data_IF_548907469305
#
_entry.id   IF_548907469305
#
_cell.length_a   1.000
_cell.length_b   1.000
_cell.length_c   1.000
_cell.angle_alpha   90.00
_cell.angle_beta   90.00
_cell.angle_gamma   90.00
#
_symmetry.space_group_name_H-M   'P 1'
#
loop_
_entity.id
_entity.type
_entity.pdbx_description
1 polymer ?
#
# COMPACT_ATOMS: atom_id res chain seq x y z
N UNK A 1 -8.18 9.49 -20.86
CA UNK A 1 -7.86 8.46 -22.30
C UNK A 1 -7.41 7.11 -21.50
N UNK A 2 -8.09 6.43 -21.99
CA UNK A 2 -7.66 4.54 -22.14
C UNK A 2 -6.60 4.75 -22.58
N UNK A 3 -5.34 4.07 -21.59
CA UNK A 3 -4.28 3.67 -21.88
C UNK A 3 -4.34 1.93 -22.54
N UNK A 4 -4.12 1.57 -23.61
CA UNK A 4 -4.30 0.70 -24.47
C UNK A 4 -2.81 -0.18 -23.67
N UNK A 5 -3.45 -0.85 -22.91
CA UNK A 5 -2.26 -1.94 -22.89
C UNK A 5 -1.73 -2.28 -24.61
N UNK A 6 -0.05 -1.98 -24.04
CA UNK A 6 1.12 -2.04 -25.75
C UNK A 6 1.48 -3.46 -24.94
N UNK A 7 2.18 -4.02 -26.42
CA UNK A 7 2.39 -5.53 -26.30
C UNK A 7 3.68 -5.72 -25.07
N UNK A 8 3.66 -6.95 -24.47
CA UNK A 8 4.93 -6.74 -23.35
C UNK A 8 5.84 -6.64 -23.77
N UNK A 9 6.57 -5.46 -22.83
CA UNK A 9 7.83 -4.70 -22.94
C UNK A 9 8.57 -4.96 -21.98
N UNK A 10 9.79 -5.48 -23.06
CA UNK A 10 11.13 -5.93 -22.59
C UNK A 10 11.77 -4.25 -21.94
N UNK A 11 11.97 -4.58 -20.59
CA UNK A 11 12.41 -3.76 -19.62
C UNK A 11 13.73 -3.89 -18.96
N UNK A 12 14.63 -4.12 -19.45
CA UNK A 12 16.44 -4.59 -19.00
C UNK A 12 16.35 -5.75 -19.33
N UNK A 13 16.32 -6.79 -18.41
CA UNK A 13 16.49 -8.08 -18.55
C UNK A 13 14.88 -9.15 -18.72
N UNK A 14 14.18 -8.42 -18.28
CA UNK A 14 12.69 -9.07 -18.17
C UNK A 14 11.80 -8.62 -18.94
N UNK A 15 10.75 -9.08 -19.03
CA UNK A 15 9.41 -8.23 -19.68
C UNK A 15 8.47 -8.06 -18.77
N UNK A 16 8.17 -6.61 -18.84
CA UNK A 16 6.94 -6.03 -18.01
C UNK A 16 5.82 -6.15 -18.26
N UNK A 17 4.48 -7.12 -18.16
CA UNK A 17 3.53 -6.96 -18.86
C UNK A 17 1.99 -6.46 -18.42
N UNK A 18 0.75 -7.04 -18.86
CA UNK A 18 -0.36 -6.77 -18.52
C UNK A 18 -0.98 -5.64 -17.44
N UNK A 19 -1.85 -6.16 -16.83
CA UNK A 19 -1.62 -5.25 -15.93
C UNK A 19 -0.89 -4.51 -14.73
N UNK A 20 0.32 -4.91 -14.56
CA UNK A 20 1.63 -4.83 -13.82
C UNK A 20 2.30 -3.89 -14.62
N UNK A 21 2.14 -3.68 -16.07
CA UNK A 21 2.78 -2.95 -16.97
C UNK A 21 1.89 -1.62 -17.42
N UNK A 22 0.59 -1.66 -17.64
CA UNK A 22 -0.05 -0.58 -17.13
C UNK A 22 0.24 0.65 -15.94
N UNK A 23 0.14 -0.39 -14.80
CA UNK A 23 0.58 0.54 -13.51
C UNK A 23 1.85 0.86 -13.27
N UNK A 24 2.85 0.03 -13.66
CA UNK A 24 3.96 0.42 -13.84
C UNK A 24 4.59 1.67 -15.12
N UNK A 25 4.12 2.28 -16.13
CA UNK A 25 4.33 3.11 -16.77
C UNK A 25 3.65 4.14 -16.82
N UNK A 26 2.02 3.93 -16.11
CA UNK A 26 1.20 5.07 -15.48
C UNK A 26 1.91 5.73 -14.91
N UNK A 27 2.61 5.45 -13.64
CA UNK A 27 3.59 5.55 -12.36
C UNK A 27 4.68 6.13 -12.34
N UNK A 28 5.14 6.24 -13.91
CA UNK A 28 6.50 6.86 -13.74
C UNK A 28 7.25 6.03 -14.54
N UNK A 29 7.03 4.59 -15.07
CA UNK A 29 7.91 3.71 -15.21
C UNK A 29 10.07 3.64 -14.98
N UNK A 30 10.52 2.82 -15.92
CA UNK A 30 11.72 2.94 -15.30
C UNK A 30 12.43 3.92 -14.74
N UNK A 31 12.35 5.37 -15.11
CA UNK A 31 13.04 6.42 -14.19
C UNK A 31 12.70 6.27 -12.84
N UNK A 32 11.27 6.13 -12.49
CA UNK A 32 10.66 6.10 -10.84
C UNK A 32 11.12 4.97 -10.47
N UNK A 33 10.73 3.62 -11.15
CA UNK A 33 10.73 2.58 -10.00
C UNK A 33 11.57 1.65 -10.79
N UNK A 34 12.92 1.70 -11.40
CA UNK A 34 13.78 1.00 -12.37
C UNK A 34 13.44 0.16 -13.05
N UNK A 35 14.57 -0.92 -13.15
CA UNK A 35 14.35 -1.80 -14.12
C UNK A 35 13.55 -2.98 -13.13
N UNK A 36 12.80 -3.99 -13.67
CA UNK A 36 12.58 -5.21 -12.87
C UNK A 36 13.73 -6.16 -12.78
N UNK A 37 13.88 -6.85 -11.73
CA UNK A 37 14.24 -7.40 -11.01
C UNK A 37 14.03 -8.97 -10.98
N UNK A 38 13.18 -9.41 -11.56
CA UNK A 38 12.53 -11.05 -11.60
C UNK A 38 11.73 -10.59 -12.68
N UNK A 39 11.45 -11.85 -13.37
CA UNK A 39 10.09 -12.15 -14.33
C UNK A 39 8.95 -11.90 -13.73
N UNK A 40 7.61 -11.24 -14.17
CA UNK A 40 6.49 -11.46 -12.99
C UNK A 40 6.23 -12.58 -12.71
N UNK A 41 6.18 -12.81 -11.53
CA UNK A 41 5.72 -14.26 -10.56
C UNK A 41 4.30 -14.15 -10.32
N UNK A 42 4.18 -15.30 -9.52
CA UNK A 42 2.51 -15.99 -8.34
C UNK A 42 2.91 -15.70 -7.74
N UNK A 43 1.76 -14.66 -7.10
CA UNK A 43 1.36 -14.08 -5.88
C UNK A 43 0.55 -15.15 -4.94
N UNK A 44 0.17 -15.30 -3.96
CA UNK A 44 -0.74 -15.87 -2.85
C UNK A 44 -2.30 -15.68 -3.45
N UNK A 45 -3.06 -16.64 -3.56
CA UNK A 45 -4.36 -16.28 -3.59
C UNK A 45 -4.77 -16.08 -5.42
N UNK A 46 -3.93 -16.66 -5.89
CA UNK A 46 -3.95 -16.69 -7.74
C UNK A 46 -3.65 -14.99 -8.32
N UNK A 47 -3.02 -14.16 -7.54
CA UNK A 47 -2.38 -12.56 -7.75
C UNK A 47 -1.10 -13.17 -8.62
N UNK A 48 -0.16 -11.54 -8.77
CA UNK A 48 0.64 -11.63 -9.82
C UNK A 48 1.42 -10.85 -9.02
N UNK A 49 3.02 -10.91 -8.93
CA UNK A 49 3.71 -9.65 -8.18
C UNK A 49 4.73 -9.78 -9.45
N UNK A 50 5.31 -8.27 -9.39
CA UNK A 50 6.81 -8.38 -10.05
C UNK A 50 7.46 -7.17 -9.11
N UNK A 51 8.67 -7.26 -8.75
CA UNK A 51 9.89 -6.56 -8.35
C UNK A 51 10.53 -5.75 -9.14
N UNK A 52 11.11 -4.40 -8.57
CA UNK A 52 11.72 -3.59 -9.53
C UNK A 52 12.93 -2.81 -8.24
N UNK A 53 13.59 -2.33 -9.45
CA UNK A 53 15.37 -1.91 -8.59
C UNK A 53 14.65 -1.02 -7.26
N UNK A 54 14.04 0.21 -7.33
CA UNK A 54 13.77 1.57 -6.76
C UNK A 54 13.17 0.63 -5.48
N UNK A 55 13.19 -0.06 -5.14
CA UNK A 55 12.41 -0.74 -3.86
C UNK A 55 11.23 -0.77 -3.91
N UNK A 56 10.59 -0.82 -5.22
CA UNK A 56 9.20 -1.26 -5.60
C UNK A 56 8.72 -2.68 -5.94
N UNK A 57 7.75 -3.15 -5.63
CA UNK A 57 6.59 -4.29 -6.19
C UNK A 57 5.32 -3.70 -6.81
N UNK A 58 5.20 -4.08 -7.72
CA UNK A 58 4.01 -4.34 -8.18
C UNK A 58 2.98 -5.34 -8.55
N UNK A 59 1.82 -5.31 -7.47
CA UNK A 59 0.85 -6.86 -7.16
C UNK A 59 -0.04 -6.79 -7.81
N UNK A 60 -0.79 -7.63 -8.34
CA UNK A 60 -1.85 -7.57 -9.40
C UNK A 60 -2.86 -8.79 -8.66
N UNK A 61 -4.38 -8.76 -8.65
CA UNK A 61 -5.25 -9.60 -8.30
C UNK A 61 -6.87 -9.33 -9.00
N UNK A 62 -7.60 -10.03 -9.90
CA UNK A 62 -8.43 -9.99 -10.82
C UNK A 62 -9.51 -9.81 -9.81
N UNK A 63 -9.43 -9.90 -8.60
CA UNK A 63 -10.59 -9.57 -7.16
C UNK A 63 -10.02 -7.97 -6.57
N UNK A 64 -8.76 -7.64 -6.91
CA UNK A 64 -8.43 -6.32 -6.21
C UNK A 64 -8.60 -4.81 -7.03
N UNK A 65 -9.26 -3.96 -6.55
CA UNK A 65 -10.29 -2.91 -7.23
C UNK A 65 -10.14 -3.19 -8.79
N UNK A 66 -11.26 -3.69 -9.49
CA UNK A 66 -11.45 -4.09 -10.21
C UNK A 66 -10.28 -4.71 -11.56
N UNK A 67 -9.44 -5.18 -11.23
CA UNK A 67 -8.09 -5.86 -11.67
C UNK A 67 -7.12 -5.10 -12.09
N UNK A 68 -6.86 -3.83 -11.41
CA UNK A 68 -5.89 -3.00 -11.63
C UNK A 68 -4.32 -3.85 -10.36
N UNK A 69 -3.18 -3.16 -10.94
CA UNK A 69 -1.91 -3.41 -10.35
C UNK A 69 -2.22 -2.05 -9.43
N UNK A 70 -1.44 -2.61 -8.51
CA UNK A 70 -0.67 -1.56 -7.97
C UNK A 70 0.58 -1.60 -7.05
N UNK A 71 1.65 -0.03 -6.82
CA UNK A 71 2.47 -0.34 -6.64
C UNK A 71 2.55 0.30 -4.89
N UNK A 72 3.52 -0.53 -4.17
CA UNK A 72 3.72 -0.62 -2.92
C UNK A 72 5.32 -0.73 -2.69
N UNK A 73 6.17 0.06 -1.69
CA UNK A 73 7.16 -0.11 -1.68
C UNK A 73 7.39 0.21 -0.07
N UNK A 74 9.00 0.50 0.17
CA UNK A 74 9.71 1.07 0.86
C UNK A 74 9.07 0.71 2.54
N UNK A 75 8.71 1.02 3.69
CA UNK A 75 8.24 0.89 4.54
C UNK A 75 7.06 0.21 4.77
N UNK A 76 5.99 0.90 4.32
CA UNK A 76 4.53 0.05 3.89
C UNK A 76 4.67 -1.17 3.09
N UNK A 77 5.42 -1.89 2.22
CA UNK A 77 5.93 -3.08 1.83
C UNK A 77 6.37 -3.93 3.18
N UNK A 78 7.15 -3.54 4.15
CA UNK A 78 8.17 -4.43 5.09
C UNK A 78 6.95 -4.28 6.09
N UNK A 79 6.15 -3.58 6.54
CA UNK A 79 5.14 -3.65 7.43
C UNK A 79 3.59 -4.81 6.95
N UNK A 80 3.58 -4.45 5.58
CA UNK A 80 2.76 -5.62 4.54
C UNK A 80 3.13 -6.83 4.83
N UNK A 81 5.02 -6.61 4.51
CA UNK A 81 5.06 -8.35 4.76
C UNK A 81 5.09 -8.98 6.51
N UNK A 82 5.48 -8.17 7.52
CA UNK A 82 5.21 -8.62 8.73
C UNK A 82 3.97 -9.11 8.72
N UNK A 83 2.83 -8.64 7.95
CA UNK A 83 1.22 -9.12 8.47
C UNK A 83 1.17 -10.45 6.75
N UNK A 84 2.36 -10.28 6.53
CA UNK A 84 1.76 -11.91 5.87
C UNK A 84 1.30 -11.48 4.40
N UNK A 85 1.67 -10.44 3.92
CA UNK A 85 1.59 -10.14 2.53
C UNK A 85 0.15 -10.25 1.82
N UNK A 86 -0.44 -10.52 0.81
CA UNK A 86 -1.43 -11.24 0.48
C UNK A 86 -1.98 -12.30 1.17
N UNK A 87 -1.27 -13.09 1.83
CA UNK A 87 -1.66 -14.22 2.13
C UNK A 87 -2.32 -13.76 3.93
N UNK A 88 -2.45 -12.36 4.30
CA UNK A 88 -2.46 -11.47 5.60
C UNK A 88 -3.95 -11.29 5.36
N UNK A 89 -4.54 -10.74 6.80
CA UNK A 89 -5.75 -9.60 6.79
C UNK A 89 -6.07 -8.81 5.94
N UNK A 90 -5.19 -8.28 5.14
CA UNK A 90 -4.79 -7.08 4.72
C UNK A 90 -5.18 -7.37 3.38
N UNK A 91 -5.19 -8.32 2.63
CA UNK A 91 -5.05 -8.93 1.16
C UNK A 91 -4.30 -8.17 0.18
N UNK A 92 -4.77 -8.01 -0.97
CA UNK A 92 -4.12 -7.01 -1.77
C UNK A 92 -4.35 -5.66 -1.76
N UNK A 93 -2.87 -4.55 -2.42
CA UNK A 93 -3.23 -3.21 -2.68
C UNK A 93 -4.61 -3.24 -3.29
N UNK A 94 -4.86 -2.45 -3.12
CA UNK A 94 -5.82 -1.54 -4.09
C UNK A 94 -5.76 -0.14 -4.30
N UNK A 95 -4.58 0.75 -3.88
CA UNK A 95 -4.15 1.73 -4.73
C UNK A 95 -2.65 1.33 -4.50
N UNK A 96 -2.25 2.42 -5.68
CA UNK A 96 -0.42 2.85 -5.62
C UNK A 96 -0.50 3.22 -4.13
N UNK A 97 1.28 3.66 -3.66
CA UNK A 97 1.50 4.15 -2.69
C UNK A 97 0.97 5.55 -2.78
N UNK A 98 0.44 6.36 -2.03
CA UNK A 98 -0.31 7.84 -2.00
C UNK A 98 0.71 8.76 -0.62
N UNK A 99 1.18 9.77 -1.20
CA UNK A 99 2.39 10.54 0.06
C UNK A 99 1.36 11.60 0.04
N UNK A 100 1.22 11.93 1.30
CA UNK A 100 0.70 13.02 2.19
C UNK A 100 2.04 14.23 2.22
N UNK A 101 1.86 15.26 1.71
CA UNK A 101 2.49 16.44 1.61
C UNK A 101 2.23 17.58 2.45
N UNK A 102 3.01 17.95 3.18
CA UNK A 102 2.91 19.14 4.29
C UNK A 102 2.95 20.57 3.92
N UNK A 103 3.85 21.62 4.25
CA UNK A 103 4.48 22.97 4.13
C UNK A 103 5.59 22.68 3.15
N UNK A 104 6.01 23.47 2.33
CA UNK A 104 7.01 23.25 1.29
C UNK A 104 7.39 22.33 0.81
N UNK A 105 5.95 21.24 0.68
CA UNK A 105 6.31 20.09 -0.57
C UNK A 105 6.87 19.21 0.70
N UNK A 106 7.50 19.07 1.84
CA UNK A 106 7.68 18.07 2.63
C UNK A 106 6.92 16.70 2.81
N UNK A 107 7.32 15.16 2.35
CA UNK A 107 6.58 14.35 3.02
C UNK A 107 6.17 13.79 3.67
N UNK A 108 5.17 14.57 4.85
CA UNK A 108 4.83 14.12 6.23
C UNK A 108 4.26 12.85 6.27
N UNK A 109 4.10 11.91 5.30
CA UNK A 109 3.66 10.38 5.49
C UNK A 109 2.79 9.99 4.03
N UNK A 110 2.62 8.66 3.99
CA UNK A 110 2.36 8.00 3.10
C UNK A 110 1.29 6.52 3.67
N UNK A 111 0.84 6.13 2.21
CA UNK A 111 -0.33 5.11 2.55
C UNK A 111 -0.32 4.54 1.25
N UNK A 112 -0.95 2.72 1.84
CA UNK A 112 -1.45 2.14 0.79
C UNK A 112 -2.45 1.58 1.24
N UNK A 113 -3.76 1.76 0.49
CA UNK A 113 -4.95 1.15 0.85
C UNK A 113 -5.25 -0.39 0.74
N UNK A 114 -5.89 -1.52 1.08
CA UNK A 114 -5.59 -2.79 0.98
C UNK A 114 -7.25 -3.12 0.61
N UNK A 115 -7.67 -4.28 0.17
CA UNK A 115 -8.94 -5.02 0.52
C UNK A 115 -9.61 -4.60 1.87
N UNK A 116 -8.24 -5.32 2.41
CA UNK A 116 -9.05 -5.82 4.62
C UNK A 116 -8.33 -4.15 5.03
N UNK A 117 -8.03 -2.87 4.76
CA UNK A 117 -7.26 -2.24 5.54
C UNK A 117 -6.64 -0.95 4.88
N UNK A 118 -5.91 -0.40 5.64
CA UNK A 118 -4.94 1.07 5.11
C UNK A 118 -3.72 0.50 6.05
N UNK A 119 -2.38 0.76 5.45
CA UNK A 119 -1.41 0.94 5.80
C UNK A 119 -1.05 2.43 6.12
N UNK A 120 -0.85 2.98 6.89
CA UNK A 120 0.09 4.77 6.88
C UNK A 120 1.52 4.25 7.46
N UNK A 121 2.27 4.96 6.55
CA UNK A 121 3.76 5.26 6.74
C UNK A 121 3.52 7.28 7.61
N UNK A 122 4.39 7.22 8.62
CA UNK A 122 4.95 8.86 9.16
C UNK A 122 6.66 8.38 9.56
N UNK A 123 7.15 9.68 9.05
CA UNK A 123 8.61 9.39 9.46
C UNK A 123 8.54 9.61 11.17
N UNK A 124 7.80 9.91 11.92
CA UNK A 124 7.54 9.96 13.09
C UNK A 124 7.08 8.32 13.73
N UNK A 125 6.47 8.36 13.00
CA UNK A 125 5.95 6.57 13.73
C UNK A 125 6.55 5.40 13.42
N UNK A 126 6.64 5.73 11.63
CA UNK A 126 6.97 3.97 10.68
C UNK A 126 5.54 3.74 10.21
N UNK A 127 5.45 3.01 9.84
CA UNK A 127 3.93 2.15 8.99
C UNK A 127 3.24 1.13 10.19
N UNK A 128 2.35 1.52 10.51
CA UNK A 128 1.07 0.37 10.88
C UNK A 128 -0.38 0.49 9.88
N UNK A 129 -0.52 -0.79 10.35
CA UNK A 129 -2.00 -0.97 9.43
C UNK A 129 -3.00 -0.64 10.68
N UNK A 130 -4.32 0.51 9.65
CA UNK A 130 -5.74 0.81 10.58
C UNK A 130 -6.62 0.40 9.86
N UNK A 131 -7.41 -0.59 10.62
CA UNK A 131 -8.33 -1.73 10.08
C UNK A 131 -9.90 -1.37 10.75
N UNK A 132 -10.69 -2.07 9.95
CA UNK A 132 -11.91 -2.52 10.83
C UNK A 132 -12.63 -1.13 11.28
N UNK A 133 -13.43 -1.27 12.17
CA UNK A 133 -13.91 0.42 13.19
C UNK A 133 -13.65 0.94 13.33
N UNK A 134 -12.05 0.59 13.68
CA UNK A 134 -11.04 2.48 14.26
C UNK A 134 -10.79 2.41 13.25
N UNK A 135 -10.69 1.97 11.49
CA UNK A 135 -10.52 2.78 10.53
C UNK A 135 -11.53 3.72 10.29
N UNK A 136 -13.18 3.33 10.69
CA UNK A 136 -14.31 3.60 10.41
C UNK A 136 -13.83 5.17 11.20
N UNK A 137 -14.05 5.23 12.69
CA UNK A 137 -14.27 6.28 13.47
C UNK A 137 -12.88 7.34 13.08
N UNK A 138 -11.64 6.65 13.11
CA UNK A 138 -10.91 7.66 13.09
C UNK A 138 -10.65 8.43 11.35
N UNK A 139 -11.53 7.76 10.15
CA UNK A 139 -12.12 8.37 9.01
C UNK A 139 -13.18 9.16 9.23
N UNK A 140 -14.07 9.30 10.36
CA UNK A 140 -15.24 10.04 10.66
C UNK A 140 -14.16 11.51 10.83
N UNK A 141 -13.42 11.38 11.82
CA UNK A 141 -12.33 12.36 12.81
C UNK A 141 -11.36 13.11 11.44
N UNK A 142 -11.63 12.76 10.49
CA UNK A 142 -10.60 13.30 8.99
C UNK A 142 -9.33 12.72 9.20
N UNK A 143 -8.87 11.53 9.66
CA UNK A 143 -7.73 10.78 9.48
C UNK A 143 -6.42 11.52 9.99
N UNK A 144 -5.19 11.38 9.30
CA UNK A 144 -4.21 11.92 9.37
C UNK A 144 -4.43 13.14 9.90
N UNK A 145 -5.24 13.63 8.89
CA UNK A 145 -5.22 15.34 8.68
C UNK A 145 -5.85 16.06 9.67
N UNK A 146 -6.72 14.73 11.20
CA UNK A 146 -7.52 14.97 11.96
C UNK A 146 -6.91 15.44 13.25
N UNK A 147 -7.83 15.07 14.21
CA UNK A 147 -7.42 15.21 16.05
C UNK A 147 -6.45 14.73 16.10
N UNK A 148 -6.10 13.26 15.68
CA UNK A 148 -5.49 11.92 16.52
C UNK A 148 -3.85 11.98 15.60
N UNK A 149 -3.84 12.73 14.44
CA UNK A 149 -2.62 12.26 13.42
C UNK A 149 -2.41 10.62 13.19
N UNK A 150 -1.14 10.64 12.92
CA UNK A 150 -0.95 8.93 12.31
C UNK A 150 -0.85 8.23 13.33
N UNK A 151 -0.91 6.70 13.17
CA UNK A 151 -1.13 5.99 13.88
C UNK A 151 0.69 5.65 14.27
N UNK A 152 0.95 4.77 15.61
CA UNK A 152 1.75 4.78 16.31
C UNK A 152 2.57 3.62 16.84
N UNK A 153 1.20 2.69 16.52
CA UNK A 153 1.23 1.19 17.17
C UNK A 153 -0.01 0.18 16.34
N UNK A 154 0.37 -0.77 16.99
CA UNK A 154 -0.76 -2.07 16.29
C UNK A 154 -2.20 -1.78 17.14
N UNK A 155 -3.33 -2.36 16.41
CA UNK A 155 -4.41 -2.45 16.79
C UNK A 155 -4.30 -3.66 18.35
N UNK A 156 -4.83 -2.84 19.54
CA UNK A 156 -4.44 -4.19 20.31
C UNK A 156 -6.10 -4.43 21.42
N UNK A 157 -6.17 -6.00 21.25
CA UNK A 157 -7.37 -6.27 21.87
C UNK A 157 -7.25 -6.78 23.20
N UNK A 158 -7.91 -6.05 24.27
CA UNK A 158 -8.17 -6.38 25.53
C UNK A 158 -10.13 -6.49 26.31
N UNK A 159 -9.98 -8.22 26.32
CA UNK A 159 -11.17 -8.33 26.42
C UNK A 159 -11.96 -8.45 25.22
N UNK A 160 -12.93 -7.77 25.53
CA UNK A 160 -14.17 -7.49 24.04
C UNK A 160 -13.55 -5.82 23.30
N UNK A 161 -12.95 -5.16 24.08
CA UNK A 161 -12.31 -3.66 23.51
C UNK A 161 -11.04 -4.06 22.78
N UNK A 162 -11.15 -3.28 21.18
CA UNK A 162 -9.63 -2.99 20.36
C UNK A 162 -9.64 -1.78 20.36
N UNK A 163 -8.24 -1.31 20.49
CA UNK A 163 -7.79 -0.25 21.08
C UNK A 163 -6.06 0.04 19.81
N UNK A 164 -6.32 1.55 19.36
CA UNK A 164 -4.90 1.71 18.80
C UNK A 164 -4.62 2.93 19.18
N UNK A 165 -3.24 3.11 19.43
CA UNK A 165 -2.55 4.52 19.68
C UNK A 165 -2.15 5.05 18.06
N UNK A 166 -2.54 6.73 18.73
CA UNK A 166 -1.99 7.76 17.59
C UNK A 166 -1.33 8.62 18.34
N UNK A 167 -0.52 9.41 17.24
CA UNK A 167 0.74 10.59 17.75
C UNK A 167 -0.49 11.55 18.78
N UNK A 168 -1.54 11.69 18.99
CA UNK A 168 -2.52 12.73 19.86
C UNK A 168 -3.56 12.09 20.40
N UNK A 169 -3.69 11.23 20.66
CA UNK A 169 -4.55 10.03 21.29
C UNK A 169 -4.49 8.56 21.21
N UNK A 170 -5.56 8.19 21.42
CA UNK A 170 -6.29 6.70 21.38
C UNK A 170 -7.42 6.48 20.99
N UNK A 171 -7.75 5.36 20.14
CA UNK A 171 -9.05 5.17 19.72
C UNK A 171 -9.32 3.80 20.27
N UNK A 172 -10.25 3.85 20.80
CA UNK A 172 -10.72 2.85 21.03
C UNK A 172 -12.24 2.57 20.88
N UNK A 173 -12.87 0.65 20.17
CA UNK A 173 -14.12 0.15 20.12
C UNK A 173 -14.55 -1.17 20.92
N UNK A 174 -15.59 -1.16 21.56
CA UNK A 174 -16.01 -2.30 22.23
C UNK A 174 -15.96 -3.94 20.89
#
# INVERSE_FOLDING_TARGET
MTAVAKADQQVGRFLVKGQIEVSYFATGGAPTWGVPLIPESNAGRGGKFQTFKNQASFYWHPSADGGNAHQIGGAIRAKWGENRWENGPLGYPITDELQSRGTFNAVTGAMNAFQGGVIYWSPASGAWPVWGEILVKWSADKRESGKYGYPTGPEVRTGSSFSQTFQRGVITWP
#
